data_IF_253513165416
#
_entry.id   IF_253513165416
#
_cell.length_a   1.000
_cell.length_b   1.000
_cell.length_c   1.000
_cell.angle_alpha   90.00
_cell.angle_beta   90.00
_cell.angle_gamma   90.00
#
_symmetry.space_group_name_H-M   'P 1'
#
loop_
_entity.id
_entity.type
_entity.pdbx_description
1 polymer ?
#
# COMPACT_ATOMS: atom_id res chain seq x y z
N UNK A 1 -3.47 -33.93 -18.71
CA UNK A 1 -2.79 -33.34 -18.37
C UNK A 1 -3.43 -31.67 -18.09
N UNK A 2 -3.93 -30.96 -19.48
CA UNK A 2 -4.98 -29.71 -19.45
C UNK A 2 -6.44 -30.23 -18.74
N UNK A 3 -6.72 -31.54 -18.77
CA UNK A 3 -7.77 -31.66 -17.63
C UNK A 3 -7.94 -31.34 -16.12
N UNK A 4 -6.37 -31.81 -15.71
CA UNK A 4 -6.41 -31.38 -14.33
C UNK A 4 -6.66 -30.39 -14.22
N UNK A 5 -6.19 -29.23 -14.72
CA UNK A 5 -6.14 -28.33 -14.23
C UNK A 5 -7.45 -27.19 -14.34
N UNK A 6 -8.36 -27.78 -15.02
CA UNK A 6 -9.64 -27.34 -15.07
C UNK A 6 -10.52 -27.88 -14.14
N UNK A 7 -10.48 -29.16 -13.49
CA UNK A 7 -10.80 -29.91 -12.66
C UNK A 7 -10.45 -28.77 -10.81
N UNK A 8 -9.41 -28.18 -10.55
CA UNK A 8 -8.46 -27.95 -10.20
C UNK A 8 -9.02 -26.36 -10.12
N UNK A 9 -9.30 -25.76 -10.98
CA UNK A 9 -9.42 -24.10 -11.40
C UNK A 9 -10.47 -23.49 -10.03
N UNK A 10 -11.70 -24.10 -9.64
CA UNK A 10 -12.35 -23.70 -8.30
C UNK A 10 -11.86 -23.86 -7.24
N UNK A 11 -10.79 -24.46 -6.93
CA UNK A 11 -10.34 -24.76 -5.86
C UNK A 11 -8.84 -23.62 -5.77
N UNK A 12 -8.17 -23.59 -6.82
CA UNK A 12 -7.46 -22.67 -6.99
C UNK A 12 -8.00 -20.94 -7.02
N UNK A 13 -8.99 -20.35 -7.64
CA UNK A 13 -9.54 -19.50 -7.28
C UNK A 13 -9.96 -19.23 -5.86
N UNK A 14 -10.69 -20.59 -5.14
CA UNK A 14 -11.19 -20.10 -3.54
C UNK A 14 -9.89 -19.79 -2.84
N UNK A 15 -8.75 -20.93 -2.80
CA UNK A 15 -7.95 -20.37 -1.99
C UNK A 15 -7.20 -18.71 -2.40
N UNK A 16 -7.09 -18.45 -3.24
CA UNK A 16 -6.39 -17.41 -3.66
C UNK A 16 -7.39 -16.11 -3.26
N UNK A 17 -8.77 -16.81 -3.13
CA UNK A 17 -9.78 -15.21 -2.43
C UNK A 17 -9.36 -15.09 -1.45
N UNK A 18 -9.09 -16.24 -0.37
CA UNK A 18 -9.44 -16.29 0.96
C UNK A 18 -7.97 -16.01 1.40
N UNK A 19 -7.14 -16.36 0.58
CA UNK A 19 -5.22 -15.58 0.72
C UNK A 19 -5.94 -14.15 0.85
N UNK A 20 -6.07 -13.62 -0.22
CA UNK A 20 -6.18 -12.33 -0.73
C UNK A 20 -6.41 -11.36 0.47
N UNK A 21 -8.02 -11.72 0.73
CA UNK A 21 -8.72 -11.62 1.87
C UNK A 21 -7.93 -11.64 2.97
N UNK A 22 -7.55 -12.51 3.64
CA UNK A 22 -6.17 -12.89 4.57
C UNK A 22 -5.26 -11.51 5.00
N UNK A 23 -4.64 -11.59 3.49
CA UNK A 23 -3.79 -10.63 3.29
C UNK A 23 -4.03 -9.15 3.02
N UNK A 24 -5.10 -8.31 2.65
CA UNK A 24 -5.95 -7.09 2.41
C UNK A 24 -5.76 -6.36 4.08
N UNK A 25 -6.62 -7.73 4.81
CA UNK A 25 -7.13 -7.16 6.39
C UNK A 25 -5.92 -7.24 7.36
N UNK A 26 -4.66 -8.62 7.00
CA UNK A 26 -3.20 -8.06 7.63
C UNK A 26 -2.68 -6.66 7.21
N UNK A 27 -2.83 -6.12 5.79
CA UNK A 27 -2.32 -4.73 5.46
C UNK A 27 -3.02 -4.01 6.60
N UNK A 28 -4.03 -4.00 5.94
CA UNK A 28 -5.22 -2.82 7.50
C UNK A 28 -4.54 -2.90 8.36
N UNK A 29 -4.64 -3.62 9.38
CA UNK A 29 -4.20 -4.06 10.26
C UNK A 29 -2.92 -3.37 10.54
N UNK A 30 -1.85 -3.66 9.80
CA UNK A 30 -0.66 -2.99 9.88
C UNK A 30 -0.80 -1.83 9.69
N UNK A 31 -1.44 -1.16 8.61
CA UNK A 31 -1.15 0.49 8.77
C UNK A 31 -2.20 1.07 9.75
N UNK A 32 -2.97 0.54 10.24
CA UNK A 32 -3.23 1.34 11.77
C UNK A 32 -2.05 0.94 12.98
N UNK A 33 -1.22 -0.33 13.23
CA UNK A 33 -0.31 -0.60 14.17
C UNK A 33 0.61 0.29 13.75
N UNK A 34 1.03 0.86 12.30
CA UNK A 34 2.01 2.10 11.77
C UNK A 34 1.83 3.17 12.58
N UNK A 35 0.60 3.46 12.26
CA UNK A 35 0.06 4.71 13.05
C UNK A 35 0.01 4.93 13.78
N UNK A 36 -0.29 4.25 14.49
CA UNK A 36 -0.16 4.02 16.39
C UNK A 36 1.35 4.21 16.81
N UNK A 37 1.71 3.23 16.33
CA UNK A 37 3.51 3.45 16.51
C UNK A 37 3.92 4.78 16.46
N UNK A 38 3.94 5.78 16.04
CA UNK A 38 3.92 7.07 14.54
C UNK A 38 5.24 7.08 14.07
N UNK A 39 5.29 5.72 13.51
CA UNK A 39 6.31 5.59 12.23
C UNK A 39 5.32 6.12 10.80
N UNK A 40 4.49 6.10 10.82
CA UNK A 40 3.56 6.83 9.43
C UNK A 40 2.17 7.72 10.20
N UNK A 41 2.11 8.65 9.92
CA UNK A 41 1.06 9.45 9.65
C UNK A 41 -0.10 9.47 8.59
N UNK A 42 -0.77 8.47 8.57
CA UNK A 42 -1.68 8.67 7.62
C UNK A 42 -3.11 9.38 7.63
N UNK A 43 -3.27 10.24 8.57
CA UNK A 43 -4.02 11.58 8.39
C UNK A 43 -3.42 12.86 8.04
N UNK A 44 -2.03 12.77 7.50
CA UNK A 44 -1.90 14.01 6.59
C UNK A 44 -2.17 14.03 5.18
N UNK A 45 -2.76 12.77 5.13
CA UNK A 45 -2.78 12.57 3.56
C UNK A 45 -4.55 13.07 3.24
N UNK A 46 -5.08 12.98 4.52
CA UNK A 46 -6.65 13.24 4.60
C UNK A 46 -6.44 14.53 4.42
N UNK A 47 -6.11 15.42 4.95
CA UNK A 47 -5.71 16.94 5.43
C UNK A 47 -5.05 17.31 3.66
N UNK A 48 -4.79 16.83 2.92
CA UNK A 48 -4.72 17.39 1.54
C UNK A 48 -5.75 17.85 0.44
N UNK A 49 -7.01 17.59 1.09
CA UNK A 49 -7.48 17.65 0.19
C UNK A 49 -8.65 18.94 0.75
N UNK A 50 -8.14 19.46 2.28
CA UNK A 50 -8.05 20.83 3.30
C UNK A 50 -6.69 21.96 2.49
N UNK A 51 -6.06 21.15 2.44
CA UNK A 51 -4.68 21.99 2.14
C UNK A 51 -4.23 22.11 0.50
N UNK A 52 -5.01 22.59 -0.33
CA UNK A 52 -5.31 22.01 -1.86
C UNK A 52 -4.26 22.99 -2.35
N UNK A 53 -3.75 24.64 -1.80
CA UNK A 53 -3.55 25.64 -2.00
C UNK A 53 -2.40 25.58 -3.11
N UNK A 54 -2.29 26.17 -3.98
CA UNK A 54 -1.16 25.77 -4.74
C UNK A 54 0.33 26.51 -4.34
N UNK A 55 0.42 27.39 -2.96
CA UNK A 55 1.18 28.02 -2.35
C UNK A 55 1.59 27.10 -1.23
N UNK A 56 0.77 25.98 -0.68
CA UNK A 56 1.33 25.22 0.06
C UNK A 56 2.14 24.37 -0.08
N UNK A 57 2.83 23.91 1.28
CA UNK A 57 4.15 23.20 1.33
C UNK A 57 3.87 21.92 1.43
N UNK A 58 4.63 21.12 0.38
CA UNK A 58 4.79 19.68 -0.17
C UNK A 58 4.76 18.81 1.03
N UNK A 59 3.62 17.78 0.71
CA UNK A 59 3.73 17.12 2.36
C UNK A 59 4.33 16.26 2.63
N UNK A 60 5.46 15.53 1.73
CA UNK A 60 6.42 14.85 1.96
C UNK A 60 7.57 15.71 1.22
N UNK A 61 8.65 15.44 1.86
CA UNK A 61 10.40 15.95 1.48
C UNK A 61 10.15 15.00 0.31
N UNK A 62 10.47 15.72 -0.91
CA UNK A 62 11.19 14.67 -1.88
C UNK A 62 12.97 14.40 -1.41
N UNK A 63 12.34 12.83 -2.06
CA UNK A 63 13.91 12.36 -1.69
C UNK A 63 14.81 12.57 -2.55
N UNK A 64 15.79 13.79 -2.50
CA UNK A 64 16.84 14.03 -3.10
C UNK A 64 17.79 12.91 -3.32
N UNK A 65 17.31 11.61 -4.22
CA UNK A 65 18.00 10.94 -4.41
C UNK A 65 19.30 11.74 -4.92
N UNK A 66 20.65 11.53 -4.45
CA UNK A 66 21.91 12.57 -4.90
C UNK A 66 22.40 11.38 -6.18
N UNK A 67 22.18 11.83 -7.45
CA UNK A 67 22.19 11.33 -8.53
C UNK A 67 23.62 11.49 -8.61
N UNK A 68 24.54 10.32 -8.46
CA UNK A 68 25.56 9.72 -8.28
C UNK A 68 26.87 10.66 -9.65
N UNK A 69 26.70 12.25 -9.46
CA UNK A 69 27.23 12.15 -10.71
C UNK A 69 28.22 13.58 -10.03
N UNK A 70 29.60 12.14 -9.10
CA UNK A 70 30.79 12.96 -8.97
C UNK A 70 31.58 13.38 -10.30
N UNK A 71 31.97 14.69 -9.94
CA UNK A 71 32.70 15.16 -10.88
C UNK A 71 34.08 15.23 -10.67
#
# INVERSE_FOLDING_TARGET
MLEIFIEFRGYLYFIATIFLVAFLYSYVYYMYKAQREGTKDYEKYARLALDDSILDTPLEARENKRDGREK
#
